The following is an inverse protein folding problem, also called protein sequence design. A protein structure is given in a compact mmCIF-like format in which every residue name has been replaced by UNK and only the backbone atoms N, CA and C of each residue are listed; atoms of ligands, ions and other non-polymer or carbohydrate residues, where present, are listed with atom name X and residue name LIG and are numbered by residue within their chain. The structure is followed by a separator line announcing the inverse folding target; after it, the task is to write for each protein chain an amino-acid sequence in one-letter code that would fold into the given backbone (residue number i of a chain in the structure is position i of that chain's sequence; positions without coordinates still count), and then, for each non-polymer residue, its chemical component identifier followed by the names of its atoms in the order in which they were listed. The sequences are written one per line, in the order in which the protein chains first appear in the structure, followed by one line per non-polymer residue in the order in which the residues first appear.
data_IF_387608393771
#
_entry.id   IF_387608393771
#
_cell.length_a   1.000
_cell.length_b   1.000
_cell.length_c   1.000
_cell.angle_alpha   90.00
_cell.angle_beta   90.00
_cell.angle_gamma   90.00
#
_symmetry.space_group_name_H-M   'P 1'
#
loop_
_entity.id
_entity.type
_entity.pdbx_description
1 polymer ?
#
# COMPACT_ATOMS: atom_id res chain seq x y z
N UNK A 1 7.78 6.59 -14.59
CA UNK A 1 6.39 6.95 -14.27
C UNK A 1 5.46 6.02 -15.11
N UNK A 2 5.96 5.77 -16.15
CA UNK A 2 5.37 4.73 -16.92
C UNK A 2 4.93 3.33 -16.72
N UNK A 3 5.54 3.42 -15.32
CA UNK A 3 5.91 1.52 -15.17
C UNK A 3 4.25 1.00 -14.09
N UNK A 4 3.42 2.02 -13.83
CA UNK A 4 2.53 1.87 -13.04
C UNK A 4 1.14 1.66 -14.06
N UNK A 5 1.59 2.55 -15.34
CA UNK A 5 0.62 2.34 -16.12
C UNK A 5 0.12 1.21 -16.55
N UNK A 6 1.14 0.61 -17.19
CA UNK A 6 1.04 -0.58 -17.70
C UNK A 6 0.36 -2.09 -17.00
N UNK A 7 -0.42 -1.65 -16.28
CA UNK A 7 -1.43 -2.44 -15.19
C UNK A 7 -1.75 -3.93 -15.68
N UNK A 8 -1.44 -4.28 -17.24
CA UNK A 8 -1.53 -5.58 -17.59
C UNK A 8 -0.06 -6.56 -17.06
N UNK A 9 0.96 -6.01 -17.43
CA UNK A 9 2.24 -6.21 -17.27
C UNK A 9 2.42 -6.41 -15.65
N UNK A 10 2.18 -5.29 -14.73
CA UNK A 10 2.29 -5.68 -13.72
C UNK A 10 1.45 -6.81 -12.95
N UNK A 11 0.34 -6.73 -13.99
CA UNK A 11 -0.92 -7.76 -13.40
C UNK A 11 -0.76 -9.16 -13.79
N UNK A 12 0.14 -9.67 -14.49
CA UNK A 12 1.06 -10.90 -15.06
C UNK A 12 2.15 -11.28 -14.12
N UNK A 13 2.79 -9.99 -14.00
CA UNK A 13 4.12 -10.02 -12.99
C UNK A 13 3.71 -10.34 -11.28
N UNK A 14 2.84 -9.68 -10.93
CA UNK A 14 1.80 -10.30 -9.50
C UNK A 14 1.44 -11.39 -9.32
N UNK A 15 0.90 -12.15 -10.43
CA UNK A 15 0.00 -13.40 -10.64
C UNK A 15 1.22 -14.41 -10.81
N UNK A 16 2.48 -14.64 -11.24
CA UNK A 16 3.17 -15.58 -11.12
C UNK A 16 4.78 -15.23 -10.20
N UNK A 17 4.58 -14.35 -9.46
CA UNK A 17 5.63 -14.05 -8.27
C UNK A 17 4.82 -14.27 -7.11
N UNK A 18 3.84 -13.44 -6.63
CA UNK A 18 3.29 -13.33 -5.31
C UNK A 18 2.50 -14.66 -4.87
N UNK A 19 3.04 -15.07 -4.01
CA UNK A 19 2.07 -16.60 -2.84
C UNK A 19 0.71 -15.92 -3.16
N UNK A 20 0.20 -15.28 -2.82
CA UNK A 20 -1.35 -14.72 -2.68
C UNK A 20 -2.29 -15.21 -4.07
N UNK A 21 -1.76 -15.02 -5.15
CA UNK A 21 -2.25 -15.48 -6.14
C UNK A 21 -2.12 -16.92 -6.17
N UNK A 22 -1.23 -17.63 -5.70
CA UNK A 22 -0.50 -18.91 -5.78
C UNK A 22 -1.79 -19.93 -4.53
N UNK A 23 -1.84 -19.04 -3.50
CA UNK A 23 -1.91 -19.96 -2.07
C UNK A 23 -3.63 -19.54 -1.82
N UNK A 24 -4.10 -18.81 -2.07
CA UNK A 24 -5.34 -17.66 -1.38
C UNK A 24 -6.41 -18.27 -2.49
N UNK A 25 -7.51 -19.45 -1.72
CA UNK A 25 -8.89 -19.45 -2.05
C UNK A 25 -9.66 -18.61 -1.83
N UNK A 26 -10.67 -18.28 -2.98
CA UNK A 26 -11.84 -17.65 -2.59
C UNK A 26 -13.35 -18.24 -2.11
N UNK A 27 -13.50 -18.02 -0.60
CA UNK A 27 -14.67 -18.79 -0.18
C UNK A 27 -15.68 -19.99 -0.76
N UNK A 28 -16.33 -18.79 -1.54
CA UNK A 28 -17.35 -18.78 -2.13
C UNK A 28 -17.47 -20.15 -3.28
N UNK A 29 -16.25 -20.24 -3.78
CA UNK A 29 -15.91 -20.79 -5.41
C UNK A 29 -15.03 -21.24 -5.30
N UNK A 30 -14.27 -21.23 -4.35
CA UNK A 30 -12.53 -22.21 -3.81
C UNK A 30 -11.90 -22.17 -5.11
N UNK A 31 -12.06 -20.96 -6.07
CA UNK A 31 -10.95 -20.67 -7.03
C UNK A 31 -9.87 -20.00 -6.16
N UNK A 32 -8.95 -19.83 -7.67
CA UNK A 32 -7.50 -19.03 -6.85
C UNK A 32 -8.15 -17.39 -6.76
N UNK A 33 -7.51 -16.69 -5.94
CA UNK A 33 -7.32 -15.23 -6.32
C UNK A 33 -6.91 -14.92 -7.45
N UNK A 34 -7.45 -13.51 -8.08
CA UNK A 34 -6.30 -12.99 -9.02
C UNK A 34 -6.00 -11.82 -9.15
N UNK A 35 -5.38 -11.56 -9.65
CA UNK A 35 -5.00 -9.67 -9.84
C UNK A 35 -6.63 -8.92 -9.89
N UNK A 36 -7.32 -9.21 -10.88
CA UNK A 36 -9.02 -8.61 -11.28
C UNK A 36 -9.45 -8.43 -9.81
N UNK A 37 -9.34 -9.62 -9.11
CA UNK A 37 -10.03 -9.52 -7.60
C UNK A 37 -9.98 -8.33 -6.68
N UNK A 38 -8.47 -8.73 -6.57
CA UNK A 38 -7.75 -7.48 -5.72
C UNK A 38 -7.83 -5.73 -6.21
N UNK A 39 -7.94 -5.73 -7.98
CA UNK A 39 -8.07 -4.65 -8.25
C UNK A 39 -9.67 -3.94 -8.12
N UNK A 40 -9.97 -4.95 -8.02
CA UNK A 40 -11.91 -4.48 -7.76
C UNK A 40 -12.15 -4.37 -6.73
N UNK A 41 -11.41 -5.13 -5.26
CA UNK A 41 -11.45 -5.29 -3.74
C UNK A 41 -10.98 -3.60 -3.68
N UNK A 42 -9.83 -3.26 -4.14
CA UNK A 42 -8.90 -2.20 -4.01
C UNK A 42 -9.83 -0.64 -4.38
N UNK A 43 -10.44 -0.46 -5.49
CA UNK A 43 -11.32 0.12 -6.25
C UNK A 43 -12.69 0.40 -4.87
N UNK A 44 -12.96 -0.42 -4.37
CA UNK A 44 -14.18 -0.48 -3.79
C UNK A 44 -13.47 -0.17 -2.34
N UNK A 45 -13.12 -0.19 -2.01
CA UNK A 45 -11.90 0.16 -0.83
C UNK A 45 -11.81 1.48 -1.00
N UNK A 46 -11.24 2.50 -1.67
CA UNK A 46 -10.46 3.45 -2.15
C UNK A 46 -12.22 4.46 -2.36
N UNK A 47 -13.07 4.01 -3.05
CA UNK A 47 -14.64 4.23 -2.85
C UNK A 47 -15.04 4.62 -1.64
N UNK A 48 -14.95 3.53 -0.75
CA UNK A 48 -15.39 3.78 0.87
C UNK A 48 -14.67 4.85 1.65
N UNK A 49 -12.99 4.77 1.61
CA UNK A 49 -12.54 5.54 2.07
C UNK A 49 -12.63 7.17 1.55
N UNK A 50 -12.90 7.35 0.58
CA UNK A 50 -12.76 8.84 -0.19
C UNK A 50 -14.10 8.97 0.33
N UNK A 51 -15.47 8.41 0.71
CA UNK A 51 -16.98 8.69 0.80
C UNK A 51 -16.84 8.88 3.00
N UNK A 52 -15.98 8.00 3.53
CA UNK A 52 -15.39 8.83 4.36
C UNK A 52 -14.58 9.80 4.79
N UNK A 53 -13.86 10.22 4.43
CA UNK A 53 -13.15 11.29 3.97
C UNK A 53 -13.35 12.56 4.02
N UNK A 54 -14.37 12.50 2.97
CA UNK A 54 -15.35 13.81 2.61
C UNK A 54 -16.40 14.13 3.26
N UNK A 55 -16.39 13.56 4.74
CA UNK A 55 -17.33 13.79 5.72
C UNK A 55 -16.59 13.75 6.84
N UNK A 56 -15.66 13.61 7.12
CA UNK A 56 -14.51 13.66 8.53
C UNK A 56 -13.46 15.03 7.79
N UNK A 57 -13.32 15.31 9.28
CA UNK A 57 -12.04 16.37 9.56
C UNK A 57 -10.97 15.99 9.52
N UNK A 58 -10.35 16.19 8.06
CA UNK A 58 -8.91 15.87 8.13
C UNK A 58 -7.56 16.26 9.23
N UNK A 59 -8.01 17.11 10.12
CA UNK A 59 -7.02 17.32 11.07
C UNK A 59 -7.15 16.33 12.02
N UNK A 60 -7.96 15.49 12.17
CA UNK A 60 -8.45 14.78 13.31
C UNK A 60 -8.49 13.19 12.45
N UNK A 61 -7.76 12.87 11.70
CA UNK A 61 -7.99 11.78 10.49
C UNK A 61 -7.07 10.79 10.44
N UNK A 62 -6.85 9.65 10.82
CA UNK A 62 -5.76 8.97 10.70
C UNK A 62 -6.39 7.51 9.50
N UNK A 63 -5.50 7.79 8.34
CA UNK A 63 -6.07 6.25 7.69
C UNK A 63 -4.53 5.30 7.69
N UNK A 64 -5.49 4.17 7.88
CA UNK A 64 -4.34 2.82 7.68
C UNK A 64 -4.32 1.64 7.33
N UNK A 65 -3.43 1.28 6.07
CA UNK A 65 -3.50 0.93 5.07
C UNK A 65 -2.89 -0.39 5.43
N UNK A 66 -2.47 -1.37 4.64
CA UNK A 66 -1.65 -2.62 4.59
C UNK A 66 -0.42 -2.19 3.77
N UNK A 67 -0.98 -1.89 2.52
CA UNK A 67 -0.24 -1.62 1.14
C UNK A 67 0.13 -0.63 1.19
N UNK A 68 1.34 -0.03 1.01
CA UNK A 68 1.63 1.30 0.53
C UNK A 68 0.86 2.56 -0.46
N UNK A 69 0.36 3.39 -0.12
CA UNK A 69 -0.16 4.44 -0.73
C UNK A 69 0.71 5.18 -1.74
N UNK A 70 1.80 5.20 -1.79
CA UNK A 70 2.30 6.07 -2.82
C UNK A 70 3.69 5.14 -3.26
N UNK A 71 4.40 4.89 -4.38
CA UNK A 71 5.79 4.82 -5.17
C UNK A 71 7.20 5.26 -3.66
N UNK A 72 6.60 6.35 -3.13
CA UNK A 72 7.73 6.82 -1.90
C UNK A 72 7.96 5.63 -1.24
N UNK A 73 6.75 4.46 -0.81
CA UNK A 73 7.68 3.93 0.10
C UNK A 73 8.17 2.80 -0.54
N UNK A 74 8.66 2.58 -2.00
CA UNK A 74 8.83 1.24 -2.73
C UNK A 74 11.02 2.19 -2.56
N UNK A 75 11.79 1.08 -1.94
CA UNK A 75 12.99 1.52 -2.41
C UNK A 75 13.35 1.32 -3.96
N UNK A 76 14.48 2.27 -4.16
CA UNK A 76 14.56 2.64 -5.25
C UNK A 76 15.34 1.88 -6.17
N UNK A 77 15.58 0.32 -5.77
CA UNK A 77 16.51 -0.47 -6.24
C UNK A 77 15.01 -1.15 -6.65
N UNK A 78 14.15 -1.16 -6.61
CA UNK A 78 12.38 -1.84 -6.69
C UNK A 78 11.34 -1.08 -7.69
N UNK A 79 11.88 0.28 -7.82
CA UNK A 79 10.44 1.38 -8.22
C UNK A 79 10.87 0.71 -9.60
N UNK A 80 11.38 0.16 -10.35
CA UNK A 80 11.32 -0.10 -12.01
C UNK A 80 10.94 -1.30 -12.18
N UNK A 81 10.76 -2.09 -10.85
CA UNK A 81 10.32 -3.46 -11.02
C UNK A 81 8.26 -3.67 -11.26
N UNK A 82 8.35 -4.24 -12.34
CA UNK A 82 6.78 -4.26 -12.59
C UNK A 82 6.13 -5.25 -11.37
N UNK A 83 6.27 -6.22 -10.40
CA UNK A 83 5.88 -6.04 -8.58
C UNK A 83 5.61 -5.07 -8.33
N UNK A 84 6.72 -4.43 -8.25
CA UNK A 84 6.19 -2.70 -7.26
C UNK A 84 4.71 -2.35 -7.45
N UNK A 85 4.12 -2.29 -8.31
CA UNK A 85 2.84 -1.94 -8.75
C UNK A 85 1.57 -3.16 -7.86
N UNK A 86 2.17 -4.29 -7.36
CA UNK A 86 1.23 -4.79 -6.29
C UNK A 86 1.87 -4.53 -4.75
N UNK A 87 2.60 -3.83 -4.21
CA UNK A 87 3.07 -3.51 -3.27
C UNK A 87 2.78 -1.80 -2.95
N UNK A 88 2.56 -1.13 -4.02
CA UNK A 88 2.55 0.55 -3.92
C UNK A 88 1.38 0.93 -4.91
N UNK A 89 0.53 1.73 -4.18
CA UNK A 89 -0.55 2.23 -5.20
C UNK A 89 0.00 3.88 -5.55
N UNK A 90 -0.90 4.19 -6.69
CA UNK A 90 -0.32 5.64 -7.21
C UNK A 90 -1.81 6.61 -6.38
N UNK A 91 -1.71 6.54 -5.39
CA UNK A 91 -2.83 7.27 -4.39
C UNK A 91 -2.18 8.90 -3.79
N UNK A 92 -0.92 9.44 -4.62
CA UNK A 92 -0.47 10.55 -4.16
C UNK A 92 -1.81 11.73 -3.95
N UNK A 93 -2.36 12.06 -5.68
CA UNK A 93 -3.38 12.75 -5.80
C UNK A 93 -4.69 12.76 -4.79
N UNK A 94 -5.43 11.66 -4.86
CA UNK A 94 -5.92 10.93 -3.70
C UNK A 94 -5.68 11.91 -2.37
N UNK A 95 -4.53 11.59 -1.72
CA UNK A 95 -4.29 12.37 -0.80
C UNK A 95 -3.76 13.71 -0.31
N UNK A 96 -3.16 14.02 -1.91
CA UNK A 96 -3.78 15.50 -1.88
C UNK A 96 -4.89 16.00 -1.67
N UNK A 97 -5.82 15.57 -2.19
CA UNK A 97 -7.52 16.15 -2.34
C UNK A 97 -7.75 15.89 -0.97
N UNK A 98 -7.47 15.13 -0.23
CA UNK A 98 -8.41 14.42 1.42
C UNK A 98 -7.49 15.16 2.39
N UNK A 99 -6.38 15.10 2.40
CA UNK A 99 -5.11 15.81 3.21
C UNK A 99 -5.55 15.01 4.85
N UNK A 100 -5.75 13.67 5.22
CA UNK A 100 -5.41 13.15 6.08
C UNK A 100 -4.12 13.73 7.21
N UNK A 101 -4.37 13.73 8.45
CA UNK A 101 -3.52 14.01 9.07
C UNK A 101 -2.03 13.42 9.34
N UNK A 102 -2.77 12.09 9.22
CA UNK A 102 -1.69 10.83 9.24
C UNK A 102 -2.14 9.46 8.40
N UNK A 103 -0.91 8.91 7.50
CA UNK A 103 -1.25 7.85 6.86
C UNK A 103 -0.17 6.62 7.39
N UNK A 104 -0.40 5.72 8.06
CA UNK A 104 0.41 4.41 8.37
C UNK A 104 -0.24 3.61 7.51
N UNK A 105 1.27 2.36 7.06
CA UNK A 105 1.06 1.64 6.20
C UNK A 105 2.08 0.28 6.42
N UNK A 106 2.22 -0.87 6.17
CA UNK A 106 3.30 -1.89 6.26
C UNK A 106 3.17 -2.56 5.09
N UNK A 107 3.89 -3.85 4.92
CA UNK A 107 3.95 -4.74 3.48
C UNK A 107 5.05 -4.24 3.17
N UNK A 108 5.78 -3.10 2.92
CA UNK A 108 6.95 -3.00 1.87
C UNK A 108 8.64 -3.32 2.56
N UNK A 109 8.42 -4.05 3.88
CA UNK A 109 9.55 -4.62 5.06
C UNK A 109 10.54 -3.44 5.17
N UNK A 110 10.38 -1.81 4.48
CA UNK A 110 11.37 -0.91 5.29
C UNK A 110 10.79 0.23 5.90
N UNK A 111 11.43 0.88 6.27
CA UNK A 111 10.61 1.98 7.31
C UNK A 111 10.63 3.34 6.35
N UNK A 112 9.89 4.27 6.23
CA UNK A 112 9.57 5.47 5.71
C UNK A 112 8.79 6.27 6.44
N UNK A 113 9.39 7.88 6.01
CA UNK A 113 8.40 8.48 6.78
C UNK A 113 8.47 9.95 6.09
N UNK A 114 7.42 10.22 5.59
CA UNK A 114 7.79 11.66 4.43
C UNK A 114 6.53 12.31 4.45
N UNK A 115 5.75 13.42 3.79
CA UNK A 115 4.94 13.88 3.77
C UNK A 115 4.34 14.39 2.44
N UNK A 116 3.19 14.28 1.75
CA UNK A 116 2.35 14.10 0.86
C UNK A 116 1.56 15.44 0.94
N UNK A 117 1.55 16.53 0.61
CA UNK A 117 0.84 17.73 1.07
C UNK A 117 1.07 17.75 2.61
N UNK A 118 0.14 17.82 3.49
CA UNK A 118 -0.06 18.06 4.67
C UNK A 118 -0.02 16.67 5.66
N UNK A 119 -0.87 15.10 4.89
CA UNK A 119 -0.28 14.22 5.25
C UNK A 119 1.25 13.60 5.30
N UNK A 120 1.17 13.39 6.62
CA UNK A 120 2.46 12.20 7.13
C UNK A 120 2.17 11.21 6.86
N UNK A 121 3.02 10.05 5.85
CA UNK A 121 2.98 8.96 5.73
C UNK A 121 3.98 8.32 6.36
N UNK A 122 3.59 7.30 7.36
CA UNK A 122 4.36 6.43 8.03
C UNK A 122 4.50 4.85 7.54
N UNK A 123 5.48 4.30 7.49
CA UNK A 123 5.56 2.50 7.71
C UNK A 123 6.65 2.78 8.90
N UNK A 124 6.76 1.47 9.46
CA UNK A 124 7.86 0.68 10.48
C UNK A 124 7.37 -0.88 11.08
N UNK A 125 7.50 -1.48 9.47
CA UNK A 125 7.32 -2.55 9.49
C UNK A 125 8.87 -3.59 10.16
N UNK A 126 8.40 -4.53 10.92
CA UNK A 126 9.46 -5.11 11.54
C UNK A 126 10.21 -6.11 10.37
N UNK A 127 9.45 -6.46 9.33
CA UNK A 127 9.93 -7.58 8.23
C UNK A 127 9.81 -8.88 8.68
N UNK A 128 9.86 -9.65 7.80
CA UNK A 128 10.30 -11.51 8.54
C UNK A 128 11.59 -11.78 9.11
N UNK A 129 11.07 -12.46 10.39
CA UNK A 129 12.51 -12.83 11.38
C UNK A 129 12.92 -13.92 10.69
N UNK A 130 14.65 -13.61 10.66
CA UNK A 130 15.22 -14.79 9.82
C UNK A 130 15.36 -14.92 8.52
N UNK A 131 14.26 -13.46 7.62
CA UNK A 131 14.05 -14.23 6.32
C UNK A 131 14.69 -12.81 5.85
N UNK A 132 13.79 -11.76 6.04
CA UNK A 132 14.13 -10.77 5.99
C UNK A 132 13.47 -9.70 6.51
N UNK A 133 14.39 -8.83 7.60
CA UNK A 133 14.34 -8.16 8.64
C UNK A 133 14.64 -6.80 8.27
N UNK A 134 13.98 -5.71 8.64
CA UNK A 134 14.24 -4.60 8.56
C UNK A 134 15.11 -3.91 9.78
N UNK A 135 15.92 -3.96 9.30
CA UNK A 135 17.00 -2.71 10.14
C UNK A 135 16.88 -2.04 10.92
N UNK A 136 15.95 -0.69 10.02
CA UNK A 136 15.69 0.25 10.18
C UNK A 136 14.13 0.23 11.46
N UNK A 137 13.43 -1.15 12.06
CA UNK A 137 12.60 -1.37 12.33
C UNK A 137 12.81 -0.61 14.16
N UNK A 138 11.51 0.03 14.46
CA UNK A 138 11.66 0.53 16.04
C UNK A 138 10.41 0.38 16.54
N UNK A 139 10.97 -0.85 17.79
CA UNK A 139 9.41 -1.79 18.25
C UNK A 139 8.89 -0.47 19.34
N UNK A 140 9.38 0.41 19.71
CA UNK A 140 8.75 2.01 20.56
C UNK A 140 8.78 2.85 19.57
N UNK A 141 8.56 2.34 18.35
CA UNK A 141 8.10 3.60 18.00
C UNK A 141 6.71 4.40 18.02
N UNK A 142 6.78 5.73 18.43
CA UNK A 142 5.47 6.28 18.62
C UNK A 142 4.96 7.61 17.61
N UNK A 143 4.17 7.94 17.27
CA UNK A 143 3.75 8.81 16.60
C UNK A 143 2.89 9.49 17.76
N UNK A 144 3.54 11.39 17.73
CA UNK A 144 2.41 12.40 18.89
C UNK A 144 0.96 12.57 17.48
N UNK A 145 -0.22 12.61 17.23
CA UNK A 145 -0.81 12.94 16.92
C UNK A 145 -1.89 13.89 16.96
#
# INVERSE_FOLDING_TARGET
MELLDDQHASSIAAADTMNDYRLIRLSKTYRRLSPSDTKAWHARSVRKLREFLVKGDPARTIVVTHHAPSIQSIVDRYRADPVSAAFASNMDDFILEHQPRLWIHGHTHESFDYEIGKTRVVCNPRGYASIEENKRFRPDYTLVV
#
